data_IF_091933936582
#
_entry.id   IF_091933936582
#
_cell.length_a   1.000
_cell.length_b   1.000
_cell.length_c   1.000
_cell.angle_alpha   90.00
_cell.angle_beta   90.00
_cell.angle_gamma   90.00
#
_symmetry.space_group_name_H-M   'P 1'
#
loop_
_entity.id
_entity.type
_entity.pdbx_description
1 polymer ?
#
# COMPACT_ATOMS: atom_id res chain seq x y z
N UNK A 1 -34.66 11.47 20.18
CA UNK A 1 -33.94 11.35 19.01
C UNK A 1 -32.75 12.42 19.17
N UNK A 2 -31.62 11.77 19.23
CA UNK A 2 -30.48 12.31 19.42
C UNK A 2 -30.04 12.96 17.52
N UNK A 3 -30.21 13.77 17.31
CA UNK A 3 -29.54 14.48 15.79
C UNK A 3 -28.08 14.75 16.24
N UNK A 4 -27.57 13.47 15.14
CA UNK A 4 -26.17 13.34 15.27
C UNK A 4 -25.70 14.61 14.33
N UNK A 5 -25.17 15.77 14.38
CA UNK A 5 -24.99 16.78 13.61
C UNK A 5 -23.66 16.14 13.11
N UNK A 6 -23.46 15.81 11.81
CA UNK A 6 -22.03 15.91 11.43
C UNK A 6 -20.99 16.44 11.53
N UNK A 7 -19.64 16.42 12.21
CA UNK A 7 -18.65 16.47 12.30
C UNK A 7 -18.09 17.25 10.99
N UNK A 8 -17.95 18.51 10.78
CA UNK A 8 -17.00 19.34 10.06
C UNK A 8 -15.76 19.71 10.34
N UNK A 9 -14.70 18.54 9.66
CA UNK A 9 -13.14 19.27 10.58
C UNK A 9 -13.19 20.58 10.03
N UNK A 10 -12.03 21.44 10.71
CA UNK A 10 -11.76 22.56 10.42
C UNK A 10 -10.48 22.17 9.76
N UNK A 11 -10.19 23.52 8.70
CA UNK A 11 -8.94 23.53 7.61
C UNK A 11 -7.65 22.71 8.94
N UNK A 12 -7.51 23.24 9.63
CA UNK A 12 -6.24 22.73 10.42
C UNK A 12 -6.63 20.96 10.73
N UNK A 13 -7.28 20.71 11.16
CA UNK A 13 -7.72 19.33 11.25
C UNK A 13 -7.25 18.54 10.03
N UNK A 14 -8.25 18.83 8.85
CA UNK A 14 -8.27 18.24 7.90
C UNK A 14 -6.75 17.92 7.10
N UNK A 15 -5.97 19.53 7.87
CA UNK A 15 -4.53 19.11 7.12
C UNK A 15 -3.60 18.35 7.94
N UNK A 16 -4.44 18.22 9.28
CA UNK A 16 -2.99 17.41 10.17
C UNK A 16 -3.57 15.76 9.44
N UNK A 17 -4.90 15.88 9.11
CA UNK A 17 -5.67 14.04 8.76
C UNK A 17 -4.41 13.98 7.36
N UNK A 18 -4.17 14.66 6.53
CA UNK A 18 -3.77 15.26 5.62
C UNK A 18 -2.49 14.48 5.41
N UNK A 19 -1.50 15.15 6.20
CA UNK A 19 -0.52 14.98 6.88
C UNK A 19 -0.14 13.28 7.78
N UNK A 20 -1.35 13.05 8.42
CA UNK A 20 -1.01 11.73 8.93
C UNK A 20 -0.98 10.39 7.88
N UNK A 21 -2.25 10.90 7.03
CA UNK A 21 -2.52 9.82 5.70
C UNK A 21 -1.51 9.37 4.89
N UNK A 22 -0.61 10.47 4.66
CA UNK A 22 0.22 10.42 4.03
C UNK A 22 1.65 9.47 4.17
N UNK A 23 1.63 9.70 5.89
CA UNK A 23 2.92 9.43 6.27
C UNK A 23 2.65 7.40 6.88
N UNK A 24 1.22 7.48 7.22
CA UNK A 24 0.65 5.97 7.00
C UNK A 24 0.76 5.75 5.25
N UNK A 25 0.77 5.82 4.41
CA UNK A 25 0.75 5.13 3.34
C UNK A 25 2.62 5.26 2.62
N UNK A 26 3.09 5.83 3.42
CA UNK A 26 4.52 5.86 3.27
C UNK A 26 5.04 4.65 4.02
N UNK A 27 4.81 4.76 5.14
CA UNK A 27 5.71 3.50 6.37
C UNK A 27 5.27 2.13 5.18
N UNK A 28 3.63 2.20 4.99
CA UNK A 28 3.31 0.61 4.17
C UNK A 28 3.72 0.69 2.59
N UNK A 29 4.02 1.56 1.85
CA UNK A 29 5.17 1.43 1.21
C UNK A 29 6.27 1.22 0.97
N UNK A 30 6.78 1.54 1.90
CA UNK A 30 8.22 1.02 2.70
C UNK A 30 8.33 -0.16 3.36
N UNK A 31 7.09 -0.57 3.84
CA UNK A 31 7.37 -1.74 4.49
C UNK A 31 6.71 -3.12 3.59
N UNK A 32 6.17 -2.90 2.47
CA UNK A 32 5.83 -3.47 1.39
C UNK A 32 7.56 -4.02 0.49
N UNK A 33 7.84 -2.65 0.14
CA UNK A 33 9.20 -2.95 -0.08
C UNK A 33 9.94 -3.26 0.33
N UNK A 34 10.28 -3.53 1.44
CA UNK A 34 11.02 -3.98 2.46
C UNK A 34 11.26 -5.51 2.06
N UNK A 35 9.74 -6.05 2.16
CA UNK A 35 9.51 -7.64 2.36
C UNK A 35 9.65 -8.18 0.51
N UNK A 36 9.36 -7.25 -0.50
CA UNK A 36 8.87 -7.69 -2.05
C UNK A 36 10.13 -7.39 -2.33
N UNK A 37 11.05 -6.26 -2.66
CA UNK A 37 12.23 -5.74 -3.44
C UNK A 37 13.37 -5.53 -2.62
N UNK A 38 14.25 -5.70 -3.80
CA UNK A 38 15.83 -5.28 -3.75
C UNK A 38 16.03 -3.73 -3.89
N UNK A 39 17.45 -3.28 -3.33
CA UNK A 39 17.53 -1.82 -3.42
C UNK A 39 17.92 -1.23 -4.98
N UNK A 40 17.73 -2.00 -5.81
CA UNK A 40 17.56 -2.16 -7.03
C UNK A 40 16.33 -2.25 -7.93
N UNK A 41 15.43 -2.76 -7.41
CA UNK A 41 14.29 -2.75 -7.76
C UNK A 41 13.03 -1.72 -7.70
N UNK A 42 12.26 -0.87 -8.87
CA UNK A 42 11.56 -0.33 -8.33
C UNK A 42 9.53 -0.68 -8.21
N UNK A 43 9.19 -0.58 -7.11
CA UNK A 43 7.82 -1.33 -6.85
C UNK A 43 7.08 -0.43 -7.59
N UNK A 44 5.77 -1.10 -8.22
CA UNK A 44 4.46 -0.42 -8.21
C UNK A 44 3.67 -1.17 -7.37
N UNK A 45 3.14 -0.53 -6.88
CA UNK A 45 2.46 -1.09 -5.34
C UNK A 45 0.70 -1.15 -5.83
N UNK A 46 0.22 -2.36 -6.37
CA UNK A 46 -1.42 -2.36 -6.26
C UNK A 46 -2.31 -2.82 -4.78
N UNK A 47 -3.35 -2.23 -4.74
CA UNK A 47 -4.13 -3.17 -3.81
C UNK A 47 -5.03 -3.40 -4.32
N UNK A 48 -5.61 -4.75 -3.76
CA UNK A 48 -6.32 -6.08 -4.20
C UNK A 48 -7.73 -5.21 -3.48
N UNK A 49 -8.94 -4.95 -3.53
CA UNK A 49 -9.84 -4.48 -3.44
C UNK A 49 -10.92 -5.28 -3.54
N UNK A 50 -12.05 -5.52 -2.19
CA UNK A 50 -13.02 -6.10 -2.40
C UNK A 50 -14.45 -5.34 -3.01
N UNK A 51 -14.97 -5.57 -4.33
CA UNK A 51 -16.19 -4.51 -4.50
C UNK A 51 -17.16 -5.84 -4.12
N UNK A 52 -18.38 -5.24 -4.26
CA UNK A 52 -20.01 -6.32 -4.45
C UNK A 52 -20.21 -6.19 -5.80
N UNK A 53 -21.14 -7.03 -5.82
CA UNK A 53 -21.92 -7.24 -7.23
C UNK A 53 -21.97 -5.65 -7.93
N UNK A 54 -23.00 -5.42 -7.37
CA UNK A 54 -23.70 -4.05 -8.01
C UNK A 54 -22.92 -2.76 -7.91
N UNK A 55 -21.11 -2.76 -7.58
CA UNK A 55 -20.19 -1.66 -7.64
C UNK A 55 -19.51 -2.63 -8.40
N UNK A 56 -19.20 -3.86 -8.74
CA UNK A 56 -18.07 -4.02 -9.86
C UNK A 56 -18.78 -3.94 -11.26
N UNK A 57 -20.17 -4.06 -11.31
CA UNK A 57 -21.02 -4.18 -12.84
C UNK A 57 -21.03 -2.74 -13.12
N UNK A 58 -20.83 -1.46 -12.36
CA UNK A 58 -20.73 -0.54 -12.49
C UNK A 58 -19.71 0.36 -12.98
N UNK A 59 -18.70 -0.46 -12.92
CA UNK A 59 -17.30 -0.11 -13.15
C UNK A 59 -17.22 0.25 -15.43
N UNK A 60 -17.43 1.16 -16.00
CA UNK A 60 -17.38 0.89 -17.55
C UNK A 60 -16.16 -0.08 -18.46
N UNK A 61 -15.63 -0.38 -17.66
CA UNK A 61 -14.63 -1.87 -18.20
C UNK A 61 -14.63 -3.33 -17.77
N UNK A 62 -16.27 -3.66 -16.76
CA UNK A 62 -16.55 -5.20 -16.85
C UNK A 62 -16.99 -5.39 -17.93
N UNK A 63 -16.13 -5.76 -18.65
CA UNK A 63 -16.53 -6.65 -19.92
C UNK A 63 -16.87 -8.01 -19.20
N UNK A 64 -18.27 -8.70 -18.84
CA UNK A 64 -18.94 -9.99 -17.95
C UNK A 64 -17.85 -10.99 -17.89
N UNK A 65 -17.31 -10.75 -16.85
CA UNK A 65 -16.58 -11.91 -16.08
C UNK A 65 -16.97 -11.78 -14.68
N UNK A 66 -16.89 -13.58 -14.18
CA UNK A 66 -17.25 -13.92 -13.17
C UNK A 66 -16.37 -13.14 -12.04
N UNK A 67 -17.44 -13.45 -10.48
CA UNK A 67 -16.56 -13.13 -9.67
C UNK A 67 -15.76 -14.00 -8.85
N UNK A 68 -14.25 -13.13 -8.83
CA UNK A 68 -13.38 -14.28 -8.30
C UNK A 68 -13.31 -14.53 -7.51
N UNK A 69 -13.81 -14.76 -6.09
CA UNK A 69 -14.44 -15.30 -5.38
C UNK A 69 -16.25 -15.41 -5.23
N UNK A 70 -16.58 -16.69 -4.88
CA UNK A 70 -17.73 -17.29 -4.93
C UNK A 70 -18.14 -17.77 -3.46
N UNK A 71 -19.06 -17.31 -3.33
CA UNK A 71 -19.72 -17.83 -1.99
C UNK A 71 -19.56 -19.69 -1.84
N UNK A 72 -19.88 -20.48 -2.95
CA UNK A 72 -20.10 -21.85 -3.26
C UNK A 72 -18.68 -22.79 -2.56
N UNK A 73 -17.39 -21.68 -3.60
CA UNK A 73 -16.35 -22.45 -3.38
C UNK A 73 -15.26 -21.54 -2.67
N UNK A 74 -15.79 -20.40 -2.29
CA UNK A 74 -14.76 -19.15 -1.37
C UNK A 74 -13.41 -19.54 -0.82
N UNK A 75 -13.38 -20.39 -0.70
CA UNK A 75 -12.22 -20.79 0.39
C UNK A 75 -11.19 -21.57 -0.89
N UNK A 76 -11.55 -22.25 -1.90
CA UNK A 76 -11.00 -22.50 -3.34
C UNK A 76 -10.51 -21.24 -3.63
N UNK A 77 -11.31 -20.46 -4.07
CA UNK A 77 -11.39 -19.25 -4.86
C UNK A 77 -10.41 -18.21 -4.11
N UNK A 78 -10.63 -17.78 -2.96
CA UNK A 78 -10.08 -16.98 -1.97
C UNK A 78 -8.05 -17.56 -1.82
N UNK A 79 -7.99 -18.79 -1.90
CA UNK A 79 -6.60 -19.73 -1.84
C UNK A 79 -6.02 -18.82 -3.46
N UNK A 80 -6.97 -19.26 -4.69
CA UNK A 80 -6.30 -19.17 -6.21
C UNK A 80 -6.31 -17.73 -6.23
N UNK A 81 -7.30 -16.73 -5.98
CA UNK A 81 -6.92 -15.73 -6.20
C UNK A 81 -6.12 -14.41 -5.12
N UNK A 82 -6.27 -14.81 -3.91
CA UNK A 82 -5.19 -14.05 -2.98
C UNK A 82 -4.36 -14.87 -2.12
N UNK A 83 -4.11 -16.22 -2.48
CA UNK A 83 -3.29 -17.23 -1.62
C UNK A 83 -3.55 -17.46 -0.03
N UNK A 84 -2.76 -18.57 -0.14
CA UNK A 84 -3.06 -19.18 1.18
C UNK A 84 -3.09 -18.79 2.53
N UNK A 85 -1.91 -17.62 2.64
CA UNK A 85 -1.76 -16.80 3.88
C UNK A 85 -3.12 -15.93 4.23
N UNK A 86 -3.72 -15.05 3.21
CA UNK A 86 -5.26 -14.61 3.06
C UNK A 86 -5.60 -15.31 3.62
N UNK A 87 -6.07 -16.66 2.58
CA UNK A 87 -7.25 -17.76 3.28
C UNK A 87 -6.86 -18.08 4.97
N UNK A 88 -5.67 -18.41 5.33
CA UNK A 88 -5.52 -18.46 6.68
C UNK A 88 -5.73 -17.20 7.64
N UNK A 89 -5.74 -16.36 7.12
CA UNK A 89 -6.05 -15.04 7.63
C UNK A 89 -8.24 -14.93 8.11
N UNK A 90 -8.39 -14.88 6.89
CA UNK A 90 -9.84 -15.00 6.86
C UNK A 90 -10.58 -15.60 7.81
N UNK A 91 -9.74 -17.47 7.63
CA UNK A 91 -9.89 -18.51 8.32
C UNK A 91 -9.78 -18.40 9.92
N UNK A 92 -9.14 -17.78 10.63
CA UNK A 92 -9.28 -17.57 11.51
C UNK A 92 -10.31 -16.62 12.27
N UNK A 93 -10.40 -15.61 11.05
CA UNK A 93 -10.93 -14.19 11.87
C UNK A 93 -12.65 -14.90 11.90
N UNK A 94 -13.36 -15.79 10.56
CA UNK A 94 -14.44 -16.66 10.98
C UNK A 94 -14.55 -17.40 12.42
N UNK A 95 -13.42 -17.57 12.70
CA UNK A 95 -13.37 -18.63 13.94
C UNK A 95 -13.60 -18.04 15.50
N UNK A 96 -12.86 -16.30 15.56
CA UNK A 96 -13.27 -15.55 16.51
C UNK A 96 -14.47 -15.11 16.31
N UNK A 97 -14.95 -14.70 15.43
CA UNK A 97 -16.13 -13.78 15.06
C UNK A 97 -16.63 -14.47 13.53
N UNK A 98 -17.98 -15.06 13.95
CA UNK A 98 -18.77 -15.06 12.86
C UNK A 98 -19.61 -14.51 12.27
N UNK A 99 -19.78 -13.30 12.65
CA UNK A 99 -20.04 -12.17 11.70
C UNK A 99 -18.89 -11.34 11.05
N UNK A 100 -17.85 -11.63 10.95
CA UNK A 100 -16.99 -11.17 9.78
C UNK A 100 -17.26 -10.98 8.84
N UNK A 101 -17.38 -10.11 7.96
CA UNK A 101 -17.55 -9.49 6.96
C UNK A 101 -16.39 -8.95 5.98
N UNK A 102 -16.42 -9.48 4.92
CA UNK A 102 -15.67 -8.24 4.15
C UNK A 102 -16.09 -6.93 3.85
N UNK A 103 -15.81 -5.80 2.99
CA UNK A 103 -16.35 -4.93 3.03
C UNK A 103 -15.87 -4.06 1.95
N UNK A 104 -17.22 -3.76 1.16
CA UNK A 104 -17.08 -3.30 -0.42
C UNK A 104 -16.43 -2.07 -0.28
N UNK A 105 -15.54 -1.61 -0.89
CA UNK A 105 -14.51 -0.70 -0.92
C UNK A 105 -15.40 0.40 -1.02
N UNK A 106 -16.28 0.79 -2.25
CA UNK A 106 -16.71 1.67 -3.14
C UNK A 106 -18.02 2.00 -1.85
N UNK A 107 -19.35 1.45 -1.76
CA UNK A 107 -20.52 1.31 -1.30
C UNK A 107 -21.02 1.06 0.01
N UNK A 108 -19.66 0.23 0.35
CA UNK A 108 -19.15 0.23 2.07
C UNK A 108 -20.12 -1.16 2.97
N UNK A 109 -20.39 -1.41 1.95
CA UNK A 109 -21.36 -2.89 1.63
C UNK A 109 -21.26 -4.35 2.40
N UNK A 110 -21.35 -4.77 3.85
CA UNK A 110 -20.79 -6.08 4.09
C UNK A 110 -21.15 -7.14 2.79
N UNK A 111 -19.64 -8.07 2.52
CA UNK A 111 -19.63 -9.42 1.68
C UNK A 111 -19.14 -10.25 2.69
N UNK A 112 -20.31 -11.33 2.52
CA UNK A 112 -20.12 -12.69 3.19
C UNK A 112 -20.04 -13.88 2.16
N UNK A 113 -18.70 -14.39 1.45
CA UNK A 113 -18.70 -14.96 0.64
C UNK A 113 -19.23 -16.50 1.41
N UNK A 114 -18.24 -16.86 2.60
CA UNK A 114 -19.06 -17.80 3.29
C UNK A 114 -20.83 -17.82 3.79
N UNK A 115 -20.99 -16.86 3.67
CA UNK A 115 -22.89 -16.90 3.64
C UNK A 115 -23.64 -16.77 2.44
N UNK A 116 -22.53 -17.00 1.22
CA UNK A 116 -23.34 -16.74 -0.39
C UNK A 116 -23.04 -15.69 -1.20
N UNK A 117 -22.42 -14.95 -0.66
CA UNK A 117 -21.65 -14.07 -1.35
C UNK A 117 -20.74 -13.58 -2.56
N UNK A 118 -20.48 -13.04 -3.40
CA UNK A 118 -19.94 -12.52 -4.30
C UNK A 118 -18.65 -11.74 -3.85
N UNK A 119 -17.63 -12.00 -4.25
CA UNK A 119 -16.89 -10.40 -4.09
C UNK A 119 -15.91 -10.40 -5.54
N UNK A 120 -15.23 -9.42 -6.41
CA UNK A 120 -14.98 -8.93 -7.32
C UNK A 120 -13.32 -8.49 -6.48
N UNK A 121 -12.56 -8.73 -6.87
CA UNK A 121 -10.54 -8.45 -6.58
C UNK A 121 -10.79 -7.21 -7.81
N UNK A 122 -10.92 -5.88 -7.34
CA UNK A 122 -10.44 -4.98 -8.31
C UNK A 122 -9.04 -4.78 -7.50
N UNK A 123 -8.06 -3.98 -8.57
CA UNK A 123 -6.94 -3.64 -8.38
C UNK A 123 -6.44 -1.92 -8.80
N UNK A 124 -6.69 -1.59 -7.45
CA UNK A 124 -6.43 0.08 -7.62
C UNK A 124 -4.79 0.00 -7.22
N UNK A 125 -4.18 0.81 -7.66
CA UNK A 125 -2.77 1.38 -7.49
C UNK A 125 -2.70 2.48 -6.36
N UNK A 126 -2.14 2.19 -5.44
CA UNK A 126 -1.71 3.02 -4.20
C UNK A 126 -1.83 4.32 -3.97
N UNK A 127 -1.08 5.02 -5.19
CA UNK A 127 -1.12 6.57 -5.65
C UNK A 127 -2.60 6.98 -5.98
N UNK A 128 -3.36 6.24 -6.70
CA UNK A 128 -4.66 6.81 -7.18
C UNK A 128 -5.33 6.85 -6.48
N UNK A 129 -4.97 5.77 -5.34
CA UNK A 129 -6.09 4.94 -4.28
C UNK A 129 -6.51 6.43 -3.50
N UNK A 130 -4.81 6.74 -2.74
CA UNK A 130 -5.19 7.71 -1.94
C UNK A 130 -5.15 9.12 -2.21
N UNK A 131 -4.74 9.47 -3.34
CA UNK A 131 -4.52 10.77 -4.27
C UNK A 131 -3.17 11.10 -3.43
N UNK A 132 -2.28 10.10 -3.04
CA UNK A 132 -1.27 10.86 -2.45
C UNK A 132 -0.11 11.25 -4.18
N UNK A 133 0.10 12.02 -3.81
CA UNK A 133 1.29 12.61 -5.30
C UNK A 133 2.45 12.14 -4.91
N UNK A 134 2.92 10.46 -5.21
CA UNK A 134 4.24 10.28 -4.75
C UNK A 134 5.11 11.27 -6.19
N UNK A 135 4.57 12.18 -6.53
CA UNK A 135 5.37 13.05 -7.41
C UNK A 135 5.68 14.67 -6.69
N UNK A 136 7.05 14.18 -7.00
CA UNK A 136 7.37 15.68 -6.74
C UNK A 136 7.27 16.87 -8.18
N UNK A 137 7.04 17.54 -8.83
CA UNK A 137 7.21 18.18 -9.65
C UNK A 137 8.70 18.96 -10.27
N UNK A 138 10.05 18.27 -10.44
CA UNK A 138 10.99 18.56 -11.11
C UNK A 138 11.90 17.50 -11.16
N UNK A 139 13.15 17.30 -11.38
CA UNK A 139 14.43 17.24 -10.92
C UNK A 139 15.17 17.88 -9.92
N UNK A 140 14.96 18.61 -9.44
CA UNK A 140 14.93 19.22 -7.93
C UNK A 140 15.74 18.61 -6.91
N UNK A 141 16.44 19.30 -6.34
CA UNK A 141 17.45 18.19 -4.79
C UNK A 141 16.57 17.93 -3.71
N UNK A 142 16.59 16.63 -3.67
CA UNK A 142 15.38 16.35 -2.40
C UNK A 142 15.60 17.07 -1.16
N UNK A 143 15.21 17.75 -0.57
CA UNK A 143 15.27 18.68 0.54
C UNK A 143 15.57 17.96 1.81
N UNK A 144 16.37 18.78 3.00
CA UNK A 144 16.62 18.21 3.91
C UNK A 144 15.92 17.25 5.16
N UNK A 145 14.83 18.05 5.10
CA UNK A 145 13.11 17.18 5.72
C UNK A 145 12.83 16.20 5.23
N UNK A 146 12.50 15.67 3.53
CA UNK A 146 12.18 14.64 3.07
C UNK A 146 13.25 13.38 3.06
N UNK A 147 14.75 14.18 3.21
CA UNK A 147 15.89 13.19 3.12
C UNK A 147 15.62 12.57 4.98
N UNK A 148 15.58 13.36 5.96
CA UNK A 148 15.30 13.14 7.17
C UNK A 148 13.96 11.94 7.15
N UNK A 149 12.98 12.44 6.77
CA UNK A 149 11.96 11.58 6.86
C UNK A 149 12.13 10.28 6.11
N UNK A 150 12.71 10.18 5.01
CA UNK A 150 13.12 8.51 4.43
C UNK A 150 13.88 7.83 5.54
N UNK A 151 15.03 8.37 5.58
CA UNK A 151 15.85 7.61 6.67
C UNK A 151 15.36 7.14 7.98
N UNK A 152 14.35 8.04 8.26
CA UNK A 152 13.60 7.28 9.66
C UNK A 152 12.58 6.55 8.89
N UNK A 153 11.81 6.58 7.76
CA UNK A 153 10.88 5.38 7.67
C UNK A 153 11.78 4.08 7.36
N UNK A 154 13.34 4.20 7.22
CA UNK A 154 13.71 3.27 6.80
C UNK A 154 14.47 2.45 8.00
N UNK A 155 14.00 2.60 8.84
CA UNK A 155 14.70 2.49 10.74
C UNK A 155 16.46 2.79 10.63
N UNK A 156 16.47 4.29 9.88
CA UNK A 156 17.74 4.49 9.77
C UNK A 156 18.45 3.71 9.05
N UNK A 157 18.70 2.61 8.49
CA UNK A 157 19.68 2.25 7.65
C UNK A 157 19.78 1.80 6.29
N UNK A 158 20.73 1.22 5.81
CA UNK A 158 20.88 0.85 4.18
C UNK A 158 20.03 -0.30 3.89
N UNK A 159 19.01 0.48 3.06
CA UNK A 159 17.84 -0.57 2.32
C UNK A 159 19.28 -2.01 1.50
N UNK A 160 19.56 -1.48 1.48
CA UNK A 160 20.98 -2.74 0.38
C UNK A 160 21.45 -3.74 1.24
N UNK A 161 22.19 -3.26 2.27
CA UNK A 161 23.03 -3.43 2.99
C UNK A 161 22.32 -3.64 4.85
N UNK A 162 22.07 -2.89 5.20
CA UNK A 162 21.20 -3.03 6.40
C UNK A 162 21.96 -2.18 7.29
N UNK A 163 23.11 -1.60 7.12
CA UNK A 163 23.96 -0.83 7.89
C UNK A 163 23.37 0.06 8.44
N UNK A 164 23.53 0.80 9.50
CA UNK A 164 22.84 1.66 10.59
C UNK A 164 23.79 3.18 10.20
N UNK A 165 23.58 4.07 10.41
CA UNK A 165 24.92 5.53 11.11
C UNK A 165 25.68 4.51 12.18
N UNK A 166 25.37 4.14 13.22
CA UNK A 166 26.22 3.53 14.31
C UNK A 166 27.48 2.49 13.88
N UNK A 167 27.17 1.82 12.72
CA UNK A 167 28.51 1.28 12.07
C UNK A 167 29.57 2.13 11.09
N UNK A 168 29.60 3.16 11.41
CA UNK A 168 29.94 4.07 10.62
C UNK A 168 30.02 4.31 9.45
N UNK A 169 28.84 4.22 8.75
CA UNK A 169 28.51 4.57 7.20
C UNK A 169 27.55 5.46 7.44
N UNK A 170 28.05 6.58 6.72
CA UNK A 170 26.65 7.77 6.13
C UNK A 170 26.04 7.33 5.20
N UNK A 171 24.52 7.22 5.66
CA UNK A 171 23.62 7.32 4.47
C UNK A 171 23.42 8.35 3.47
N UNK A 172 22.60 7.89 2.08
CA UNK A 172 22.71 8.93 1.66
C UNK A 172 21.47 8.74 0.95
N UNK A 173 20.47 9.51 0.37
CA UNK A 173 19.24 9.70 -0.14
C UNK A 173 20.02 9.45 -1.62
N UNK A 174 19.79 8.32 -2.39
CA UNK A 174 19.67 7.64 -3.50
C UNK A 174 18.40 7.14 -4.34
N UNK A 175 18.26 8.09 -5.41
CA UNK A 175 17.06 7.74 -6.36
C UNK A 175 17.12 6.31 -7.29
N UNK A 176 15.93 5.50 -7.29
CA UNK A 176 15.48 4.36 -7.21
C UNK A 176 16.05 4.00 -8.85
N UNK A 177 15.08 4.95 -9.61
CA UNK A 177 15.45 5.17 -10.92
C UNK A 177 16.41 6.27 -10.99
N UNK A 178 17.68 6.41 -11.23
CA UNK A 178 18.42 7.42 -11.67
C UNK A 178 18.07 8.76 -12.27
N UNK A 179 18.61 10.08 -11.67
CA UNK A 179 17.83 10.97 -12.53
C UNK A 179 18.34 11.11 -13.73
N UNK A 180 19.60 10.83 -13.88
CA UNK A 180 20.41 10.79 -15.33
C UNK A 180 19.60 9.70 -16.29
N UNK A 181 18.35 9.29 -15.69
CA UNK A 181 17.43 7.96 -16.80
C UNK A 181 16.21 8.77 -16.29
N UNK A 182 15.84 10.07 -16.00
CA UNK A 182 14.65 10.62 -16.14
C UNK A 182 13.52 10.26 -14.83
N UNK A 183 14.09 9.76 -13.85
CA UNK A 183 13.88 9.48 -12.33
C UNK A 183 13.74 10.85 -11.64
N UNK A 184 12.66 10.93 -11.25
CA UNK A 184 12.02 12.50 -10.58
C UNK A 184 12.58 12.33 -8.32
N UNK A 185 12.30 13.04 -8.21
CA UNK A 185 12.63 13.25 -6.40
C UNK A 185 11.42 12.51 -5.76
N UNK A 186 10.46 12.03 -6.26
CA UNK A 186 9.10 11.25 -5.56
C UNK A 186 9.17 10.63 -4.64
N UNK A 187 8.42 10.70 -3.55
CA UNK A 187 8.82 9.31 -2.61
C UNK A 187 9.20 7.81 -2.65
N UNK A 188 8.22 7.94 -3.57
CA UNK A 188 8.55 5.95 -4.33
C UNK A 188 9.76 6.01 -4.59
N UNK A 189 10.47 7.14 -5.70
CA UNK A 189 11.56 6.66 -5.94
C UNK A 189 12.99 7.16 -5.23
N UNK A 190 12.62 7.03 -3.76
CA UNK A 190 13.98 7.40 -2.99
C UNK A 190 13.97 6.39 -2.14
N UNK A 191 15.31 5.91 -1.56
CA UNK A 191 15.88 4.99 -0.79
C UNK A 191 16.58 5.35 -0.26
N UNK A 192 17.32 5.30 1.32
CA UNK A 192 18.45 5.21 1.86
C UNK A 192 19.73 4.58 1.68
N UNK A 193 20.65 4.86 1.19
CA UNK A 193 21.97 3.67 0.87
C UNK A 193 23.13 4.53 1.62
N UNK A 194 23.90 3.22 2.10
CA UNK A 194 25.41 3.68 2.01
C UNK A 194 26.47 4.15 0.55
N UNK A 195 27.45 4.84 0.59
CA UNK A 195 28.47 4.50 -0.28
C UNK A 195 28.46 3.33 -1.10
N UNK A 196 28.54 2.28 -0.36
CA UNK A 196 29.48 1.24 -1.16
C UNK A 196 27.84 0.44 -1.64
N UNK A 197 27.10 0.67 -1.63
CA UNK A 197 25.38 0.17 -2.09
C UNK A 197 25.05 1.11 -2.86
N UNK A 198 24.83 2.74 -3.01
CA UNK A 198 25.45 3.43 -3.85
C UNK A 198 26.15 2.91 -4.99
N UNK A 199 27.05 3.09 -5.00
CA UNK A 199 27.88 3.03 -6.17
C UNK A 199 27.89 1.83 -6.49
N UNK A 200 27.35 0.18 -6.14
CA UNK A 200 27.11 -0.81 -6.85
C UNK A 200 25.62 -0.73 -7.24
N UNK A 201 24.89 0.11 -6.99
CA UNK A 201 23.79 0.14 -7.72
C UNK A 201 24.09 1.03 -9.11
N UNK A 202 24.75 2.19 -9.23
CA UNK A 202 25.51 3.19 -10.13
C UNK A 202 23.78 3.94 -10.53
N UNK A 203 23.58 4.23 -12.05
CA UNK A 203 22.79 4.82 -12.54
C UNK A 203 22.07 3.51 -13.48
N UNK A 204 22.28 2.21 -13.22
CA UNK A 204 21.50 1.50 -13.37
C UNK A 204 19.95 1.57 -13.56
N UNK A 205 19.64 1.40 -14.71
CA UNK A 205 17.84 1.53 -14.82
C UNK A 205 17.18 0.42 -14.09
N UNK A 206 16.53 0.43 -12.79
CA UNK A 206 15.70 -0.43 -11.99
C UNK A 206 15.15 -1.45 -12.92
N UNK A 207 14.96 -2.85 -12.16
CA UNK A 207 13.82 -3.38 -12.71
C UNK A 207 12.34 -3.01 -11.87
N UNK A 208 11.51 -2.86 -12.64
CA UNK A 208 9.82 -3.00 -12.30
C UNK A 208 9.58 -4.16 -11.54
N UNK A 209 8.75 -4.08 -10.60
CA UNK A 209 8.31 -5.38 -9.36
C UNK A 209 6.94 -5.09 -9.00
N UNK A 210 6.08 -5.58 -9.50
CA UNK A 210 4.27 -5.49 -9.09
C UNK A 210 4.00 -6.31 -7.97
N UNK A 211 3.77 -5.57 -6.45
CA UNK A 211 3.61 -5.82 -5.33
C UNK A 211 1.57 -5.87 -5.33
N UNK A 212 0.92 -7.17 -4.72
CA UNK A 212 -0.58 -6.98 -4.38
C UNK A 212 -0.73 -7.20 -3.38
N UNK A 213 -1.21 -5.69 -2.49
CA UNK A 213 -1.45 -6.05 -1.36
C UNK A 213 -3.24 -7.14 -1.27
N UNK A 214 -3.20 -7.69 -0.12
CA UNK A 214 -4.32 -8.51 0.33
C UNK A 214 -4.87 -7.82 1.41
N UNK A 215 -3.99 -6.29 1.64
CA UNK A 215 -4.72 -5.97 3.04
C UNK A 215 -6.21 -5.71 3.47
N UNK A 216 -7.05 -5.37 2.38
CA UNK A 216 -8.18 -5.42 2.51
C UNK A 216 -9.24 -6.64 2.72
N UNK A 217 -8.62 -7.97 2.88
CA UNK A 217 -9.22 -9.55 2.81
C UNK A 217 -8.62 -9.96 4.35
N UNK A 218 -8.15 -9.10 5.12
CA UNK A 218 -7.75 -9.78 6.93
C UNK A 218 -8.58 -8.83 7.95
N UNK A 219 -8.14 -8.98 8.72
CA UNK A 219 -8.86 -7.65 9.83
C UNK A 219 -8.24 -6.70 10.54
N UNK A 220 -8.87 -5.48 10.41
CA UNK A 220 -8.53 -4.38 10.91
C UNK A 220 -7.24 -4.44 11.83
N UNK A 221 -6.08 -4.42 12.09
CA UNK A 221 -5.00 -4.49 13.03
C UNK A 221 -5.46 -2.84 13.94
N UNK A 222 -5.56 -2.89 15.16
CA UNK A 222 -5.92 -1.34 16.02
C UNK A 222 -5.65 -0.41 15.53
N UNK A 223 -4.42 -0.31 15.40
CA UNK A 223 -3.59 0.42 15.11
C UNK A 223 -2.85 1.34 13.88
N UNK A 224 -2.90 2.68 13.98
CA UNK A 224 -2.51 3.53 12.78
C UNK A 224 -3.16 3.43 11.58
N UNK A 225 -2.55 2.64 10.54
CA UNK A 225 -2.57 2.31 9.41
C UNK A 225 -3.79 1.25 8.96
N UNK A 226 -4.32 1.14 9.93
CA UNK A 226 -5.81 -0.10 9.37
C UNK A 226 -6.89 0.92 9.41
N UNK A 227 -6.74 2.37 10.25
CA UNK A 227 -7.82 3.45 9.93
C UNK A 227 -7.40 4.21 8.77
N UNK A 228 -7.06 3.95 7.99
CA UNK A 228 -6.83 4.78 6.72
C UNK A 228 -7.00 4.00 5.60
N UNK A 229 -7.29 2.69 5.41
CA UNK A 229 -7.31 1.85 4.86
C UNK A 229 -8.76 1.76 4.38
N UNK A 230 -9.30 1.28 5.64
CA UNK A 230 -10.66 0.75 5.58
C UNK A 230 -11.77 1.74 6.43
#
# INVERSE_FOLDING_TARGET
MILFEPYIPTPRESYEDDLWIKSECYRFYVRERRHNCTFREIMNLWLRVPYCCTCAVSEPLTEYRAADITGRNWRRDVAWTLGNETLGIIKRELRRNSEFALICKHCRTEIRPWKGDEVWVVNDHLEEHYRIPLETPGRKSVSSNVRKKIIELYDRACFGCGATSTTNKKLHIDHILPQSKGGDSAFRNLQPLCKDCGNLKGDELPEEVNVYSDIYFGVYPSDGYAGLFW
#
